data_IF_942655815321
#
_entry.id   IF_942655815321
#
_cell.length_a   1.000
_cell.length_b   1.000
_cell.length_c   1.000
_cell.angle_alpha   90.00
_cell.angle_beta   90.00
_cell.angle_gamma   90.00
#
_symmetry.space_group_name_H-M   'P 1'
#
loop_
_entity.id
_entity.type
_entity.pdbx_description
1 polymer ?
#
# COMPACT_ATOMS: atom_id res chain seq x y z
N UNK A 1 21.30 -36.45 -2.51
CA UNK A 1 19.37 -35.67 -2.16
C UNK A 1 20.18 -34.24 -2.53
N UNK A 2 19.64 -33.64 -3.93
CA UNK A 2 19.88 -32.38 -4.38
C UNK A 2 19.65 -31.29 -3.32
N UNK A 3 19.53 -30.25 -2.50
CA UNK A 3 19.13 -29.23 -1.67
C UNK A 3 18.57 -28.69 -3.19
N UNK A 4 17.15 -28.52 -2.82
CA UNK A 4 16.37 -27.40 -3.92
C UNK A 4 17.02 -25.98 -3.15
N UNK A 5 17.77 -25.14 -3.67
CA UNK A 5 17.98 -23.49 -3.39
C UNK A 5 16.86 -23.32 -4.18
N UNK A 6 15.64 -21.94 -3.37
CA UNK A 6 14.97 -21.43 -4.17
C UNK A 6 15.51 -20.30 -4.90
N UNK A 7 14.86 -20.48 -6.47
CA UNK A 7 14.97 -19.51 -7.33
C UNK A 7 15.05 -18.01 -7.16
N UNK A 8 15.68 -16.58 -7.30
CA UNK A 8 15.53 -15.18 -6.69
C UNK A 8 14.34 -14.68 -7.11
N UNK A 9 13.35 -15.66 -7.85
CA UNK A 9 12.19 -15.19 -8.57
C UNK A 9 10.89 -15.46 -8.05
N UNK A 10 11.47 -16.33 -6.94
CA UNK A 10 10.05 -16.72 -6.58
C UNK A 10 8.91 -16.01 -5.61
N UNK A 11 7.83 -16.21 -5.63
CA UNK A 11 6.98 -14.77 -5.30
C UNK A 11 6.98 -15.00 -3.81
N UNK A 12 6.81 -16.14 -3.12
CA UNK A 12 6.96 -16.30 -2.09
C UNK A 12 8.09 -15.41 -0.88
N UNK A 13 9.06 -15.09 -1.99
CA UNK A 13 10.09 -14.08 -1.20
C UNK A 13 10.03 -12.84 -0.87
N UNK A 14 9.00 -12.30 -1.20
CA UNK A 14 8.57 -11.02 -1.41
C UNK A 14 7.52 -11.26 -0.28
N UNK A 15 6.73 -12.02 0.27
CA UNK A 15 5.88 -11.38 1.18
C UNK A 15 6.28 -12.61 2.67
N UNK A 16 7.48 -13.13 2.32
CA UNK A 16 7.95 -13.54 4.22
C UNK A 16 8.45 -12.69 5.20
N UNK A 17 8.10 -12.76 6.31
CA UNK A 17 8.52 -12.04 7.46
C UNK A 17 10.13 -11.63 7.10
N UNK A 18 10.69 -12.46 7.08
CA UNK A 18 12.43 -11.81 7.08
C UNK A 18 12.67 -12.66 5.74
N UNK A 19 12.85 -12.22 4.58
CA UNK A 19 13.83 -12.36 3.55
C UNK A 19 14.70 -12.68 3.39
N UNK A 20 15.66 -13.79 3.28
CA UNK A 20 16.94 -13.90 3.06
C UNK A 20 18.06 -13.65 1.83
N UNK A 21 17.24 -12.46 1.41
CA UNK A 21 18.32 -12.00 0.52
C UNK A 21 19.46 -10.88 1.11
N UNK A 22 20.71 -11.20 0.23
CA UNK A 22 21.31 -9.98 0.40
C UNK A 22 20.90 -8.71 0.23
N UNK A 23 21.51 -7.72 1.12
CA UNK A 23 21.04 -6.17 1.07
C UNK A 23 21.58 -5.23 -0.02
N UNK A 24 20.94 -4.84 -1.03
CA UNK A 24 21.05 -4.63 -2.23
C UNK A 24 20.30 -2.76 -2.43
N UNK A 25 21.15 -1.46 -1.05
CA UNK A 25 20.03 -0.62 -1.29
C UNK A 25 20.06 0.46 -2.97
N UNK A 26 18.82 0.93 -2.71
CA UNK A 26 18.71 1.44 -3.95
C UNK A 26 17.90 2.79 -3.57
N UNK A 27 18.37 4.00 -4.25
CA UNK A 27 17.97 5.63 -3.81
C UNK A 27 16.92 5.73 -5.36
N UNK A 28 15.82 6.46 -4.35
CA UNK A 28 14.74 6.93 -5.93
C UNK A 28 13.79 7.97 -5.42
N UNK A 29 13.52 8.97 -6.13
CA UNK A 29 12.63 10.01 -6.07
C UNK A 29 11.16 9.70 -6.37
N UNK A 30 10.47 10.18 -5.72
CA UNK A 30 9.03 10.19 -5.92
C UNK A 30 8.52 11.62 -6.29
N UNK A 31 7.50 11.87 -7.23
CA UNK A 31 6.94 12.99 -8.00
C UNK A 31 5.60 12.81 -7.66
N UNK A 32 4.37 13.57 -7.77
CA UNK A 32 3.63 14.15 -7.24
C UNK A 32 3.09 14.30 -6.17
N UNK A 33 3.64 14.97 -5.28
CA UNK A 33 3.64 15.73 -4.02
C UNK A 33 3.89 16.97 -3.92
N UNK A 34 3.51 17.98 -2.96
CA UNK A 34 4.22 19.10 -3.13
C UNK A 34 5.12 19.36 -2.24
N UNK A 35 5.81 18.03 -2.45
CA UNK A 35 7.44 18.20 -2.08
C UNK A 35 8.35 17.29 -2.52
N UNK A 36 9.34 16.69 -3.04
CA UNK A 36 10.60 15.94 -3.49
C UNK A 36 11.07 14.94 -2.38
N UNK A 37 9.96 13.68 -1.92
CA UNK A 37 10.29 12.70 -0.79
C UNK A 37 11.82 11.98 -1.59
N UNK A 38 12.79 11.79 -0.65
CA UNK A 38 13.71 10.42 -1.53
C UNK A 38 13.65 9.48 -0.54
N UNK A 39 13.21 8.77 -1.16
CA UNK A 39 13.27 6.59 -0.74
C UNK A 39 14.79 6.65 -1.25
N UNK A 40 14.70 5.23 -0.56
CA UNK A 40 15.34 3.60 -0.09
C UNK A 40 14.61 2.56 -0.42
N UNK A 41 15.05 1.64 -1.31
CA UNK A 41 14.10 0.27 -1.20
C UNK A 41 15.60 -0.66 -0.98
N UNK A 42 15.35 -2.13 -0.64
CA UNK A 42 16.30 -3.13 -0.60
C UNK A 42 15.96 -4.32 -1.54
N UNK A 43 17.11 -5.16 -1.59
CA UNK A 43 16.91 -6.33 -2.40
C UNK A 43 15.99 -7.56 -1.35
N UNK A 44 14.45 -7.84 -1.49
CA UNK A 44 13.92 -8.78 -0.83
C UNK A 44 12.43 -7.75 -0.12
N UNK A 45 11.98 -6.44 -0.67
CA UNK A 45 11.98 -5.30 -0.50
C UNK A 45 10.64 -5.18 -1.82
N UNK A 46 9.40 -4.92 -1.96
CA UNK A 46 8.65 -4.56 -3.49
C UNK A 46 9.40 -3.41 -4.14
N UNK A 47 9.15 -3.89 -4.79
CA UNK A 47 9.86 -2.65 -5.91
C UNK A 47 11.54 -2.36 -5.78
N UNK A 48 12.64 -3.61 -5.54
CA UNK A 48 14.04 -3.46 -5.58
C UNK A 48 14.50 -2.46 -6.31
N UNK A 49 14.02 -1.96 -7.47
CA UNK A 49 14.48 -1.26 -8.54
C UNK A 49 13.84 0.11 -8.90
N UNK A 50 13.84 0.75 -7.83
CA UNK A 50 13.02 2.08 -7.66
C UNK A 50 11.32 1.95 -7.62
N UNK A 51 10.22 3.08 -7.73
CA UNK A 51 9.27 3.06 -7.52
C UNK A 51 8.17 2.21 -8.58
N UNK A 52 7.63 1.06 -8.12
CA UNK A 52 6.88 0.57 -8.97
C UNK A 52 5.53 0.54 -9.84
N UNK A 53 5.85 0.47 -10.93
CA UNK A 53 4.90 1.34 -12.23
C UNK A 53 3.45 1.21 -11.41
N UNK A 54 2.34 0.25 -10.86
CA UNK A 54 1.60 0.33 -10.50
C UNK A 54 1.12 1.47 -9.28
N UNK A 55 2.56 1.79 -8.75
CA UNK A 55 2.32 2.67 -7.44
C UNK A 55 2.71 4.12 -8.05
N UNK A 56 3.48 4.07 -9.10
CA UNK A 56 3.73 5.49 -9.74
C UNK A 56 2.66 5.83 -10.74
N UNK A 57 1.78 5.09 -11.39
CA UNK A 57 0.65 5.43 -11.92
C UNK A 57 -0.65 5.74 -10.75
N UNK A 58 -0.74 5.16 -9.64
CA UNK A 58 -1.74 5.45 -8.39
C UNK A 58 -1.56 6.83 -8.09
N UNK A 59 0.19 6.83 -7.50
CA UNK A 59 0.50 8.25 -6.87
C UNK A 59 0.26 9.28 -8.06
N UNK A 60 0.51 9.42 -9.29
CA UNK A 60 0.17 10.40 -10.42
C UNK A 60 -1.36 10.56 -10.65
N UNK A 61 -2.38 9.28 -10.82
CA UNK A 61 -3.56 9.87 -10.54
C UNK A 61 -4.56 10.35 -9.14
N UNK A 62 -3.89 9.64 -8.07
CA UNK A 62 -3.91 10.64 -6.56
C UNK A 62 -3.62 11.84 -6.45
N UNK A 63 -2.99 12.14 -6.83
CA UNK A 63 -2.36 13.60 -6.81
C UNK A 63 -3.10 14.88 -7.41
N UNK A 64 -4.24 14.54 -8.55
CA UNK A 64 -5.06 14.89 -9.33
C UNK A 64 -7.00 14.97 -8.89
N UNK A 65 -6.08 13.65 -8.16
CA UNK A 65 -7.93 13.51 -7.55
C UNK A 65 -8.78 14.04 -6.59
N UNK A 66 -10.01 14.26 -6.63
CA UNK A 66 -10.64 15.27 -5.43
C UNK A 66 -11.14 14.11 -4.20
N UNK A 67 -10.20 13.99 -3.71
CA UNK A 67 -10.16 12.94 -2.31
C UNK A 67 -11.59 13.71 -1.46
N UNK A 68 -12.34 12.69 -0.79
CA UNK A 68 -13.13 13.40 0.17
C UNK A 68 -12.50 13.84 1.01
N UNK A 69 -12.68 14.98 2.03
CA UNK A 69 -12.31 15.71 2.85
C UNK A 69 -12.29 14.82 4.48
N UNK A 70 -10.46 14.98 4.76
CA UNK A 70 -10.62 13.69 5.84
C UNK A 70 -10.20 14.73 7.15
N UNK A 71 -11.14 14.84 7.86
CA UNK A 71 -11.32 15.56 9.65
C UNK A 71 -9.35 15.67 10.00
N UNK A 72 -8.76 16.11 10.95
CA UNK A 72 -7.72 16.39 11.64
C UNK A 72 -7.52 15.64 12.97
N UNK A 73 -6.68 14.75 13.19
CA UNK A 73 -6.61 13.56 13.74
C UNK A 73 -7.50 12.71 13.19
N UNK A 74 -7.63 12.25 11.87
CA UNK A 74 -8.00 10.65 11.35
C UNK A 74 -7.08 10.11 11.16
N UNK A 75 -7.38 8.81 11.38
CA UNK A 75 -6.12 7.86 11.14
C UNK A 75 -6.30 7.20 9.34
N UNK A 76 -5.44 7.23 8.80
CA UNK A 76 -5.35 6.26 7.71
C UNK A 76 -4.48 5.42 7.40
N UNK A 77 -4.38 5.01 6.15
CA UNK A 77 -3.58 3.46 6.10
C UNK A 77 -2.71 3.21 5.00
N UNK A 78 -2.10 2.96 4.66
CA UNK A 78 -1.19 2.13 3.32
C UNK A 78 -1.31 0.80 3.66
N UNK A 79 -1.51 -0.07 3.28
CA UNK A 79 -2.16 -1.59 3.10
C UNK A 79 -0.72 -2.53 2.54
N UNK A 80 0.14 -2.89 2.96
CA UNK A 80 1.10 -3.45 1.89
C UNK A 80 2.18 -1.72 1.78
N UNK A 81 3.01 -1.48 2.43
CA UNK A 81 3.50 -0.21 2.24
C UNK A 81 5.05 -0.74 1.58
N UNK A 82 5.54 -1.36 1.74
CA UNK A 82 6.84 -2.02 1.17
C UNK A 82 7.86 -0.93 1.51
N UNK A 83 8.54 -0.08 0.93
CA UNK A 83 9.24 1.12 1.39
C UNK A 83 8.81 2.56 1.51
N UNK A 84 7.39 2.31 1.47
CA UNK A 84 6.45 3.45 2.42
C UNK A 84 6.10 4.67 0.88
N UNK A 85 6.10 4.68 -0.66
CA UNK A 85 6.31 5.48 -1.04
C UNK A 85 4.37 6.20 -1.29
N UNK A 86 3.71 4.98 -0.75
CA UNK A 86 2.53 5.70 -0.33
C UNK A 86 2.20 5.91 0.55
N UNK A 87 2.76 5.60 2.14
CA UNK A 87 2.68 6.00 3.56
C UNK A 87 3.45 7.63 3.41
N UNK A 88 4.03 7.93 2.89
CA UNK A 88 4.91 9.11 3.13
C UNK A 88 4.74 10.00 2.60
N UNK A 89 3.55 9.33 0.67
CA UNK A 89 2.52 10.44 -0.02
C UNK A 89 1.70 11.22 0.67
N UNK A 90 1.04 10.30 1.46
CA UNK A 90 -0.19 10.25 2.67
C UNK A 90 0.31 11.21 3.69
N UNK A 91 1.09 11.36 4.38
CA UNK A 91 1.67 11.55 5.65
C UNK A 91 2.02 13.51 5.31
N UNK A 92 2.48 13.48 3.64
CA UNK A 92 2.72 14.98 3.59
C UNK A 92 1.34 15.78 2.63
N UNK A 93 0.98 14.84 2.26
CA UNK A 93 -0.08 15.36 1.93
C UNK A 93 -1.55 15.52 3.24
N UNK A 94 -1.60 14.60 4.24
CA UNK A 94 -2.57 15.14 5.46
C UNK A 94 -1.43 14.73 6.97
N UNK A 95 -0.32 16.35 6.53
CA UNK A 95 -0.04 16.41 8.06
C UNK A 95 -0.39 16.21 9.18
N UNK A 96 -1.69 16.73 9.38
CA UNK A 96 -2.54 16.61 10.61
C UNK A 96 -3.57 15.31 11.09
N UNK A 97 -3.37 14.55 10.32
CA UNK A 97 -3.61 12.47 10.48
C UNK A 97 -2.24 11.68 11.10
N UNK A 98 -2.94 10.49 10.98
CA UNK A 98 -1.57 9.90 11.91
C UNK A 98 -1.79 8.90 10.66
N UNK A 99 -0.76 8.42 9.86
CA UNK A 99 -0.81 7.19 8.71
C UNK A 99 -0.02 6.16 9.03
N UNK A 100 -0.96 5.16 9.29
CA UNK A 100 -0.39 3.48 9.42
C UNK A 100 0.02 3.02 8.68
N UNK A 101 1.83 2.47 8.24
CA UNK A 101 2.29 1.88 7.34
C UNK A 101 2.55 0.36 7.61
N UNK A 102 1.54 -0.06 6.81
CA UNK A 102 1.18 -1.93 7.39
C UNK A 102 1.99 -2.65 6.58
N UNK A 103 3.06 -3.74 6.83
CA UNK A 103 3.71 -4.36 6.07
C UNK A 103 4.31 -5.79 7.12
N UNK A 104 3.91 -6.99 6.30
CA UNK A 104 4.32 -8.01 7.27
C UNK A 104 5.74 -8.30 6.84
N UNK A 105 6.37 -7.74 6.06
CA UNK A 105 7.81 -7.91 5.64
C UNK A 105 8.87 -7.27 6.14
N UNK A 106 8.94 -7.53 7.74
CA UNK A 106 9.94 -6.36 8.56
C UNK A 106 11.07 -5.84 8.13
N UNK A 107 11.61 -6.39 7.06
CA UNK A 107 12.73 -5.17 6.27
C UNK A 107 11.95 -4.35 5.27
N UNK A 108 10.78 -4.79 5.21
CA UNK A 108 9.97 -3.42 4.51
C UNK A 108 9.40 -2.31 5.09
N UNK A 109 9.28 -2.84 6.63
CA UNK A 109 9.09 -1.75 7.64
C UNK A 109 9.99 -0.95 7.87
N UNK A 110 10.97 -1.64 8.33
CA UNK A 110 13.01 -0.91 8.55
C UNK A 110 12.63 0.44 7.61
N UNK A 111 12.67 0.27 6.31
CA UNK A 111 13.36 0.32 5.46
C UNK A 111 12.06 1.97 5.66
N UNK A 112 10.75 1.59 5.28
CA UNK A 112 10.25 2.83 5.59
C UNK A 112 9.91 3.45 6.63
N UNK A 113 10.04 2.99 7.99
CA UNK A 113 10.72 4.17 9.00
C UNK A 113 11.64 4.91 8.64
N UNK A 114 12.54 4.14 7.95
CA UNK A 114 13.90 4.87 7.59
C UNK A 114 13.72 6.50 6.80
N UNK A 115 13.16 5.78 5.60
CA UNK A 115 12.76 6.68 4.76
C UNK A 115 11.54 8.10 5.70
N UNK A 116 10.61 7.33 6.07
CA UNK A 116 10.15 8.52 7.00
C UNK A 116 10.86 9.54 7.83
N UNK A 117 11.85 9.00 8.59
CA UNK A 117 12.70 9.49 9.46
C UNK A 117 13.42 10.46 8.68
N UNK A 118 14.20 10.30 7.58
CA UNK A 118 14.79 10.81 6.04
C UNK A 118 14.12 12.05 5.94
N UNK A 119 13.25 11.91 5.32
CA UNK A 119 12.02 12.83 4.90
C UNK A 119 11.26 13.77 6.34
N UNK A 120 11.61 13.72 7.35
CA UNK A 120 11.55 14.47 8.46
C UNK A 120 9.92 14.41 8.75
N UNK A 121 8.95 13.52 8.54
CA UNK A 121 7.68 12.77 8.48
C UNK A 121 8.03 12.30 10.17
N UNK A 122 6.98 12.95 10.63
CA UNK A 122 6.50 12.36 12.31
C UNK A 122 5.19 11.63 12.41
N UNK A 123 4.51 11.98 11.67
CA UNK A 123 2.67 11.44 11.39
C UNK A 123 2.97 10.12 11.07
N UNK A 124 3.82 8.93 11.04
CA UNK A 124 3.91 7.76 10.47
C UNK A 124 4.21 6.87 11.32
N UNK A 125 3.45 5.92 12.04
CA UNK A 125 3.45 4.44 12.26
C UNK A 125 3.58 3.35 11.78
N UNK A 126 4.51 2.34 11.77
CA UNK A 126 4.97 1.50 10.76
C UNK A 126 4.81 0.29 11.79
N UNK A 127 4.10 -0.44 11.59
CA UNK A 127 3.89 -1.53 12.06
C UNK A 127 3.76 -3.04 11.10
N UNK A 128 3.34 -4.14 11.78
CA UNK A 128 3.26 -5.39 11.33
C UNK A 128 1.69 -5.23 11.71
N UNK A 129 0.75 -6.19 10.84
CA UNK A 129 -1.14 -6.40 11.17
C UNK A 129 -1.45 -6.94 11.89
N UNK A 130 -0.87 -7.38 12.45
CA UNK A 130 -0.98 -7.89 14.04
C UNK A 130 -0.52 -6.95 14.94
N UNK A 131 0.13 -6.01 14.89
CA UNK A 131 0.44 -4.93 15.91
C UNK A 131 -0.18 -3.62 15.62
N UNK A 132 -1.81 -4.08 14.76
CA UNK A 132 -2.59 -2.34 14.69
C UNK A 132 -3.47 -2.77 15.42
N UNK A 133 -3.69 -1.94 16.56
CA UNK A 133 -4.70 -2.44 17.44
C UNK A 133 -6.31 -1.81 16.54
N UNK A 134 -7.49 -3.41 16.65
CA UNK A 134 -8.18 -3.78 16.16
C UNK A 134 -9.50 -2.67 16.16
N UNK A 135 -9.57 -2.08 17.25
CA UNK A 135 -10.48 -0.74 17.58
C UNK A 135 -9.80 -0.05 16.58
N UNK A 136 -8.82 -0.05 15.92
CA UNK A 136 -8.28 1.69 15.12
C UNK A 136 -9.12 1.86 13.83
N UNK A 137 -10.28 2.46 13.37
CA UNK A 137 -11.10 2.47 12.36
C UNK A 137 -9.94 3.74 11.48
N UNK A 138 -10.41 3.36 10.17
CA UNK A 138 -9.50 4.49 8.99
C UNK A 138 -10.25 5.19 8.41
N UNK A 139 -10.32 6.74 7.88
CA UNK A 139 -10.85 7.32 7.32
C UNK A 139 -10.26 7.56 5.73
N UNK A 140 -9.41 6.84 5.63
CA UNK A 140 -8.88 6.68 4.02
C UNK A 140 -7.83 5.41 4.32
N UNK A 141 -8.26 4.12 3.30
CA UNK A 141 -7.06 3.59 3.05
C UNK A 141 -6.67 3.24 1.71
N UNK A 142 -5.01 3.44 1.41
CA UNK A 142 -4.66 3.42 0.23
C UNK A 142 -3.68 2.26 0.17
N UNK A 143 -3.47 1.64 -1.43
CA UNK A 143 -2.96 0.25 -1.67
C UNK A 143 -2.40 -0.10 -3.07
N UNK A 144 -1.53 -0.27 -2.99
CA UNK A 144 -1.10 -1.56 -4.01
C UNK A 144 -1.12 -2.80 -3.76
N UNK A 145 -1.91 -3.35 -3.73
CA UNK A 145 -2.51 -4.83 -2.82
C UNK A 145 -1.32 -5.72 -3.31
N UNK A 146 -0.95 -7.35 -2.59
CA UNK A 146 0.40 -7.93 -3.20
C UNK A 146 -0.75 -9.10 -4.20
N UNK A 147 -1.28 -8.72 -5.07
CA UNK A 147 -2.13 -9.52 -6.06
C UNK A 147 -1.76 -11.05 -5.81
N UNK A 148 -0.23 -11.34 -6.74
CA UNK A 148 0.81 -12.31 -6.45
C UNK A 148 0.70 -13.42 -5.53
N UNK A 149 -0.06 -12.85 -4.68
CA UNK A 149 -0.49 -13.98 -3.29
C UNK A 149 -1.57 -14.71 -3.35
N UNK A 150 -2.01 -14.89 -4.24
CA UNK A 150 -3.17 -15.29 -4.84
C UNK A 150 -4.32 -14.90 -4.37
N UNK A 151 -5.77 -15.29 -5.16
CA UNK A 151 -6.86 -15.05 -4.85
C UNK A 151 -7.38 -14.94 -3.79
N UNK A 152 -7.33 -16.34 -2.89
CA UNK A 152 -7.91 -15.97 -1.92
C UNK A 152 -7.20 -15.19 -0.84
N UNK A 153 -5.57 -15.12 -0.82
CA UNK A 153 -5.40 -14.58 0.24
C UNK A 153 -5.97 -12.95 -0.13
N UNK A 154 -5.54 -12.94 -1.34
CA UNK A 154 -6.05 -11.29 -1.45
C UNK A 154 -7.45 -11.08 -0.75
N UNK A 155 -8.30 -11.67 -0.60
CA UNK A 155 -9.69 -11.10 -0.90
C UNK A 155 -9.70 -10.99 0.72
N UNK A 156 -8.85 -12.29 1.68
CA UNK A 156 -8.84 -12.59 3.04
C UNK A 156 -8.10 -11.25 3.76
N UNK A 157 -7.46 -10.47 2.97
CA UNK A 157 -6.56 -9.67 2.92
C UNK A 157 -7.17 -8.54 2.91
N UNK A 158 -8.10 -7.86 2.00
CA UNK A 158 -9.22 -6.78 1.73
C UNK A 158 -10.24 -6.87 2.42
N UNK A 159 -10.80 -8.20 2.94
CA UNK A 159 -12.05 -8.05 3.83
C UNK A 159 -11.33 -7.69 5.30
N UNK A 160 -10.33 -8.15 5.87
CA UNK A 160 -9.58 -7.89 7.04
C UNK A 160 -9.80 -6.40 7.49
N UNK A 161 -8.97 -5.58 6.28
CA UNK A 161 -8.76 -4.08 6.27
C UNK A 161 -9.87 -3.39 6.17
N UNK A 162 -10.57 -3.69 5.30
CA UNK A 162 -12.19 -2.56 4.64
C UNK A 162 -13.11 -2.86 5.32
N UNK A 163 -12.91 -3.80 6.87
CA UNK A 163 -13.89 -3.79 8.11
C UNK A 163 -13.50 -2.73 8.64
N UNK A 164 -11.97 -2.11 8.54
CA UNK A 164 -11.73 -1.24 9.54
C UNK A 164 -11.62 0.06 8.87
N UNK A 165 -12.73 0.74 7.41
CA UNK A 165 -12.83 1.68 7.57
C UNK A 165 -14.24 2.24 8.03
N UNK A 166 -14.13 3.69 8.31
CA UNK A 166 -15.08 4.39 9.06
C UNK A 166 -16.47 4.40 8.11
N UNK A 167 -17.19 4.71 8.75
CA UNK A 167 -18.81 4.64 8.26
C UNK A 167 -18.52 5.53 7.28
N UNK A 168 -17.79 6.56 6.72
CA UNK A 168 -17.70 7.56 5.31
C UNK A 168 -16.72 7.21 4.65
N UNK A 169 -15.54 6.59 5.52
CA UNK A 169 -14.05 6.12 5.04
C UNK A 169 -14.26 5.64 3.26
N UNK A 170 -12.95 6.02 2.92
CA UNK A 170 -12.65 5.31 1.57
C UNK A 170 -11.49 4.63 1.34
N UNK A 171 -11.66 3.59 0.70
CA UNK A 171 -10.54 2.85 0.31
C UNK A 171 -9.98 2.83 -1.26
N UNK A 172 -8.55 3.51 -1.61
CA UNK A 172 -8.16 3.40 -2.87
C UNK A 172 -6.87 2.48 -3.49
N UNK A 173 -7.34 1.59 -4.18
CA UNK A 173 -6.45 0.49 -4.62
C UNK A 173 -6.04 0.69 -6.35
N UNK A 174 -4.80 0.21 -6.20
CA UNK A 174 -4.46 0.25 -7.51
C UNK A 174 -4.14 -1.23 -7.53
N UNK A 175 -4.49 -1.70 -9.27
CA UNK A 175 -4.42 -3.26 -9.58
C UNK A 175 -4.84 -3.45 -11.00
N UNK A 176 -3.47 -4.44 -11.76
CA UNK A 176 -2.96 -4.29 -12.87
C UNK A 176 -4.22 -4.96 -13.34
N UNK A 177 -4.46 -4.52 -14.31
CA UNK A 177 -5.78 -5.12 -15.36
C UNK A 177 -6.09 -6.35 -16.12
N UNK A 178 -4.59 -7.16 -15.81
CA UNK A 178 -4.77 -8.54 -16.44
C UNK A 178 -4.40 -9.35 -15.45
N UNK A 179 -4.66 -8.83 -13.76
CA UNK A 179 -4.52 -9.87 -12.56
C UNK A 179 -5.65 -9.45 -11.80
N UNK A 180 -7.29 -9.47 -12.35
CA UNK A 180 -8.35 -9.61 -12.34
C UNK A 180 -8.85 -7.92 -11.55
N UNK A 181 -8.53 -7.14 -11.97
CA UNK A 181 -8.83 -5.49 -11.66
C UNK A 181 -10.10 -5.73 -11.62
N UNK A 182 -11.32 -6.00 -12.77
CA UNK A 182 -12.73 -6.12 -13.00
C UNK A 182 -13.77 -7.09 -12.14
N UNK A 183 -12.80 -8.55 -12.02
CA UNK A 183 -13.42 -9.42 -10.77
C UNK A 183 -13.47 -8.89 -9.91
N UNK A 184 -12.06 -8.37 -9.05
CA UNK A 184 -12.10 -8.29 -7.49
C UNK A 184 -12.78 -6.60 -7.39
N UNK A 185 -13.06 -5.66 -8.58
CA UNK A 185 -14.14 -4.56 -7.97
C UNK A 185 -15.86 -5.44 -8.14
N UNK A 186 -16.15 -6.23 -8.80
CA UNK A 186 -17.14 -7.20 -8.88
C UNK A 186 -17.11 -7.60 -7.64
N UNK A 187 -16.36 -8.62 -6.61
CA UNK A 187 -16.39 -8.89 -5.42
C UNK A 187 -16.66 -8.06 -4.32
N UNK A 188 -15.93 -6.85 -4.41
CA UNK A 188 -15.91 -6.09 -3.52
C UNK A 188 -17.31 -5.58 -3.44
N UNK A 189 -17.67 -5.18 -4.30
CA UNK A 189 -19.20 -4.69 -4.51
C UNK A 189 -20.51 -5.31 -4.07
N UNK A 190 -19.99 -6.56 -4.54
CA UNK A 190 -21.38 -7.75 -3.61
C UNK A 190 -20.92 -8.01 -2.59
N UNK A 191 -19.30 -7.56 -2.26
CA UNK A 191 -19.68 -7.61 -0.34
C UNK A 191 -20.14 -6.25 0.49
N UNK A 192 -21.17 -5.32 -0.63
CA UNK A 192 -21.32 -4.29 0.08
C UNK A 192 -20.30 -3.54 0.16
N UNK A 193 -18.97 -3.41 -0.58
CA UNK A 193 -18.32 -2.08 -1.23
C UNK A 193 -18.52 -1.71 -2.21
N UNK A 194 -19.35 -0.43 -2.34
CA UNK A 194 -19.19 0.11 -4.27
C UNK A 194 -18.23 0.45 -4.37
N UNK A 195 -17.84 -0.09 -5.35
CA UNK A 195 -16.61 0.04 -5.76
C UNK A 195 -16.76 0.40 -7.49
N UNK A 196 -15.76 1.95 -7.47
CA UNK A 196 -15.74 2.69 -8.86
C UNK A 196 -14.17 2.60 -9.61
N UNK A 197 -14.05 2.65 -10.58
CA UNK A 197 -13.06 2.80 -11.40
C UNK A 197 -12.57 4.18 -11.29
N UNK A 198 -11.70 4.91 -10.88
CA UNK A 198 -11.35 6.42 -10.98
C UNK A 198 -10.60 6.50 -11.97
N UNK A 199 -9.55 5.79 -12.60
CA UNK A 199 -8.97 5.68 -13.44
C UNK A 199 -8.01 4.47 -14.22
N UNK A 200 -8.31 4.48 -15.82
CA UNK A 200 -7.32 3.08 -16.33
C UNK A 200 -6.21 4.08 -16.59
N UNK A 201 -4.77 3.76 -16.38
CA UNK A 201 -3.60 4.31 -17.40
C UNK A 201 -2.91 2.93 -16.89
N UNK A 202 -1.30 2.92 -18.27
CA UNK A 202 -0.41 2.06 -18.03
C UNK A 202 -0.91 0.48 -17.53
N UNK A 203 -2.12 -0.10 -18.11
CA UNK A 203 -2.24 -1.12 -17.99
C UNK A 203 -2.79 -1.64 -16.23
N UNK A 204 -2.90 -0.73 -15.95
CA UNK A 204 -3.52 -0.43 -14.08
C UNK A 204 -4.68 0.10 -14.22
N UNK A 205 -5.72 0.11 -13.16
CA UNK A 205 -6.72 0.65 -12.77
C UNK A 205 -6.73 0.77 -11.38
N UNK A 206 -7.48 2.26 -11.17
CA UNK A 206 -7.26 2.83 -10.06
C UNK A 206 -8.69 2.26 -9.48
N UNK A 207 -9.00 2.07 -8.57
CA UNK A 207 -10.72 1.56 -8.09
C UNK A 207 -10.56 2.36 -6.75
N UNK A 208 -11.69 3.24 -6.81
CA UNK A 208 -12.31 4.02 -5.24
C UNK A 208 -13.52 2.81 -4.09
N UNK A 209 -13.18 2.57 -3.21
CA UNK A 209 -13.49 1.45 -2.58
C UNK A 209 -14.40 2.44 -1.43
N UNK A 210 -15.97 2.53 -1.43
CA UNK A 210 -16.66 3.13 -0.50
C UNK A 210 -17.06 2.23 0.75
N UNK A 211 -17.30 2.11 2.16
CA UNK A 211 -18.33 1.55 3.15
C UNK A 211 -20.17 1.90 2.28
N UNK A 212 -21.02 1.24 3.06
CA UNK A 212 -22.28 1.53 2.70
C UNK A 212 -22.72 1.60 4.03
N UNK A 213 -21.97 1.94 5.16
CA UNK A 213 -22.37 1.58 6.67
C UNK A 213 -22.89 2.71 7.05
#
# INVERSE_FOLDING_TARGET
MPKNTPSPSDPQHYFSESPQAPSRRKEFAVSGTDGKLTLSTDAGVFSQHGLDKGTSVFLEVMAKHDCAPIEPGSFLCDIGCGSGAIALTLAVRYPACTIYAVDTNKRARDICLENATRNGLTNIVVKAPEEVDPSIVFASMWSNPPIRIGKSALHDLLELWLARLDTDGTAYLVVNKNLGADSLSQWMTALSYPTTRIASRNGFRVLEVKTTR
#
